data_IF_245192328792
#
_entry.id   IF_245192328792
#
_cell.length_a   1.000
_cell.length_b   1.000
_cell.length_c   1.000
_cell.angle_alpha   90.00
_cell.angle_beta   90.00
_cell.angle_gamma   90.00
#
_symmetry.space_group_name_H-M   'P 1'
#
loop_
_entity.id
_entity.type
_entity.pdbx_description
1 polymer ?
#
# COMPACT_ATOMS: atom_id res chain seq x y z
N UNK A 1 -11.46 6.89 -22.57
CA UNK A 1 -10.63 7.98 -22.98
C UNK A 1 -10.11 8.83 -22.14
N UNK A 2 -9.08 9.52 -22.02
CA UNK A 2 -8.54 10.35 -20.77
C UNK A 2 -8.91 11.74 -21.47
N UNK A 3 -9.64 12.55 -20.58
CA UNK A 3 -9.89 13.68 -20.87
C UNK A 3 -9.48 14.63 -19.83
N UNK A 4 -9.34 16.10 -20.24
CA UNK A 4 -9.06 17.00 -19.75
C UNK A 4 -9.45 17.52 -18.61
N UNK A 5 -10.58 16.51 -17.89
CA UNK A 5 -11.23 16.49 -16.09
C UNK A 5 -10.18 15.82 -15.79
N UNK A 6 -9.39 14.76 -16.38
CA UNK A 6 -8.63 13.58 -15.57
C UNK A 6 -7.48 14.60 -15.32
N UNK A 7 -6.88 15.12 -16.32
CA UNK A 7 -5.48 16.09 -15.70
C UNK A 7 -5.77 17.46 -14.80
N UNK A 8 -6.86 18.23 -14.84
CA UNK A 8 -7.62 19.00 -14.16
C UNK A 8 -7.50 18.58 -12.72
N UNK A 9 -8.12 17.24 -12.54
CA UNK A 9 -8.34 16.78 -11.06
C UNK A 9 -6.67 16.35 -10.68
N UNK A 10 -5.93 15.65 -11.32
CA UNK A 10 -4.27 15.49 -10.92
C UNK A 10 -3.62 16.66 -10.29
N UNK A 11 -3.90 17.99 -10.91
CA UNK A 11 -2.89 19.24 -10.77
C UNK A 11 -3.92 20.00 -10.16
N UNK A 12 -5.28 19.31 -9.38
CA UNK A 12 -5.87 20.22 -8.73
C UNK A 12 -6.69 21.38 -8.87
N UNK A 13 -6.90 21.10 -10.78
CA UNK A 13 -7.80 22.15 -10.83
C UNK A 13 -9.08 22.23 -10.72
N UNK A 14 -9.53 22.47 -9.34
CA UNK A 14 -10.76 22.11 -9.06
C UNK A 14 -12.11 23.40 -9.71
N UNK A 15 -11.79 24.69 -9.85
CA UNK A 15 -12.95 25.39 -10.27
C UNK A 15 -12.62 24.85 -11.73
N UNK A 16 -11.94 24.33 -12.66
CA UNK A 16 -12.11 23.67 -14.15
C UNK A 16 -13.19 22.96 -13.62
N UNK A 17 -13.06 21.87 -12.45
CA UNK A 17 -13.74 20.83 -12.81
C UNK A 17 -14.89 21.20 -12.10
N UNK A 18 -15.31 21.88 -11.58
CA UNK A 18 -16.92 22.86 -10.81
C UNK A 18 -17.52 22.88 -12.21
N UNK A 19 -16.59 23.83 -12.68
CA UNK A 19 -17.08 24.88 -14.30
C UNK A 19 -17.89 23.87 -15.23
N UNK A 20 -16.72 22.73 -15.76
CA UNK A 20 -17.62 21.65 -16.55
C UNK A 20 -18.60 21.10 -15.88
N UNK A 21 -18.85 20.66 -14.59
CA UNK A 21 -20.35 19.83 -13.90
C UNK A 21 -20.97 21.19 -13.83
N UNK A 22 -21.16 22.55 -14.09
CA UNK A 22 -22.28 22.99 -13.67
C UNK A 22 -22.52 23.79 -15.50
N UNK A 23 -21.89 23.11 -16.14
CA UNK A 23 -21.86 23.78 -17.49
C UNK A 23 -22.65 22.18 -18.87
N UNK A 24 -23.04 21.28 -17.74
CA UNK A 24 -23.74 19.83 -17.59
C UNK A 24 -22.59 18.78 -18.18
N UNK A 25 -21.64 19.45 -17.94
CA UNK A 25 -20.80 18.44 -18.15
C UNK A 25 -20.41 16.90 -16.89
N UNK A 26 -21.05 16.95 -16.00
CA UNK A 26 -21.09 16.30 -14.92
C UNK A 26 -20.49 15.11 -14.88
N UNK A 27 -20.86 13.71 -16.25
CA UNK A 27 -20.79 12.61 -16.27
C UNK A 27 -18.78 12.79 -17.13
N UNK A 28 -18.60 14.03 -17.34
CA UNK A 28 -17.54 13.86 -17.83
C UNK A 28 -16.46 13.55 -16.34
N UNK A 29 -16.71 14.57 -15.33
CA UNK A 29 -16.21 14.70 -14.14
C UNK A 29 -15.95 13.11 -13.35
N UNK A 30 -16.72 12.38 -13.50
CA UNK A 30 -17.22 11.16 -13.01
C UNK A 30 -17.30 10.15 -13.65
N UNK A 31 -17.05 10.33 -15.09
CA UNK A 31 -16.61 8.90 -16.10
C UNK A 31 -15.36 8.37 -15.40
N UNK A 32 -14.88 7.07 -15.50
CA UNK A 32 -13.63 6.51 -15.57
C UNK A 32 -12.91 6.79 -17.14
N UNK A 33 -11.53 6.88 -17.13
CA UNK A 33 -10.83 6.32 -18.89
C UNK A 33 -10.83 5.06 -19.12
N UNK A 34 -9.87 4.72 -19.80
CA UNK A 34 -10.24 3.31 -20.22
C UNK A 34 -9.44 2.62 -19.63
N UNK A 35 -9.11 2.59 -18.18
CA UNK A 35 -8.61 1.84 -17.47
C UNK A 35 -9.50 2.31 -15.69
N UNK A 36 -10.48 2.43 -16.29
CA UNK A 36 -11.42 3.09 -15.12
C UNK A 36 -10.76 4.01 -14.33
N UNK A 37 -10.02 4.56 -14.03
CA UNK A 37 -9.37 5.57 -12.97
C UNK A 37 -9.94 6.45 -13.69
N UNK A 38 -11.28 7.69 -12.29
CA UNK A 38 -12.09 8.65 -12.45
C UNK A 38 -11.08 9.60 -12.20
N UNK A 39 -11.35 10.77 -12.16
CA UNK A 39 -11.03 11.92 -11.61
C UNK A 39 -10.75 11.46 -10.47
N UNK A 40 -11.62 10.96 -9.34
CA UNK A 40 -10.96 10.58 -7.94
C UNK A 40 -9.57 10.30 -7.97
N UNK A 41 -9.47 9.17 -8.64
CA UNK A 41 -8.25 8.50 -8.71
C UNK A 41 -6.89 9.32 -9.33
N UNK A 42 -7.37 10.21 -9.91
CA UNK A 42 -6.29 11.23 -10.30
C UNK A 42 -6.14 12.14 -9.54
N UNK A 43 -7.36 12.57 -8.69
CA UNK A 43 -7.20 13.67 -7.99
C UNK A 43 -6.32 13.04 -6.66
N UNK A 44 -6.62 12.20 -6.25
CA UNK A 44 -5.83 11.62 -4.97
C UNK A 44 -4.55 11.09 -4.84
N UNK A 45 -4.40 10.46 -6.29
CA UNK A 45 -2.72 9.91 -7.08
C UNK A 45 -1.64 11.53 -6.17
N UNK A 46 -2.62 12.72 -6.81
CA UNK A 46 -1.95 14.25 -6.99
C UNK A 46 -2.16 14.52 -5.12
N UNK A 47 -2.66 13.89 -4.68
CA UNK A 47 -2.56 14.86 -3.22
C UNK A 47 -3.79 15.90 -3.22
N UNK A 48 -4.63 16.01 -4.06
CA UNK A 48 -5.48 16.98 -4.31
C UNK A 48 -6.79 16.79 -3.38
N UNK A 49 -6.37 17.11 -1.83
CA UNK A 49 -7.76 17.10 -1.26
C UNK A 49 -9.12 17.74 -1.60
N UNK A 50 -8.67 18.83 -1.81
CA UNK A 50 -9.95 19.95 -2.48
C UNK A 50 -10.18 19.75 -3.71
N UNK A 51 -10.06 19.02 -4.79
CA UNK A 51 -10.57 18.73 -5.89
C UNK A 51 -11.03 17.61 -5.63
N UNK A 52 -10.76 16.53 -4.69
CA UNK A 52 -11.25 15.18 -4.23
C UNK A 52 -12.72 15.86 -3.70
N UNK A 53 -12.88 16.54 -2.65
CA UNK A 53 -14.36 16.74 -1.96
C UNK A 53 -14.95 17.25 -2.95
N UNK A 54 -14.58 18.48 -3.91
CA UNK A 54 -15.49 18.98 -4.90
C UNK A 54 -15.61 17.95 -5.75
N UNK A 55 -15.20 16.84 -6.46
CA UNK A 55 -16.10 15.83 -7.24
C UNK A 55 -16.52 15.12 -6.22
N UNK A 56 -16.96 14.77 -4.97
CA UNK A 56 -17.48 13.95 -3.99
C UNK A 56 -19.03 15.10 -4.17
N UNK A 57 -18.60 16.18 -4.13
CA UNK A 57 -19.87 17.43 -3.74
C UNK A 57 -20.93 17.00 -5.43
N UNK A 58 -20.07 16.79 -6.56
CA UNK A 58 -20.69 16.84 -8.04
C UNK A 58 -21.30 14.99 -7.95
N UNK A 59 -20.43 14.43 -7.59
CA UNK A 59 -20.68 12.97 -7.73
C UNK A 59 -21.17 11.98 -6.64
N UNK A 60 -21.46 12.13 -5.73
CA UNK A 60 -22.20 11.99 -4.38
C UNK A 60 -20.97 11.32 -3.62
N UNK A 61 -21.11 10.35 -2.39
CA UNK A 61 -19.56 9.66 -1.93
C UNK A 61 -19.37 8.16 -2.93
N UNK A 62 -20.33 8.11 -3.82
CA UNK A 62 -20.09 7.14 -4.51
C UNK A 62 -19.10 7.31 -5.62
N UNK A 63 -18.62 8.72 -5.67
CA UNK A 63 -17.76 8.85 -6.49
C UNK A 63 -16.24 8.69 -6.01
N UNK A 64 -15.86 8.41 -4.84
CA UNK A 64 -14.57 8.18 -4.20
C UNK A 64 -14.61 6.57 -4.32
N UNK A 65 -15.68 5.92 -4.23
CA UNK A 65 -16.34 4.41 -4.07
C UNK A 65 -15.62 3.49 -5.37
N UNK A 66 -15.63 4.47 -6.47
CA UNK A 66 -15.32 4.09 -7.41
C UNK A 66 -14.17 3.40 -8.10
N UNK A 67 -13.89 2.13 -8.40
CA UNK A 67 -12.91 1.22 -9.12
C UNK A 67 -12.66 1.59 -9.87
N UNK A 68 -11.12 1.19 -10.47
CA UNK A 68 -10.33 1.04 -11.49
C UNK A 68 -10.57 -0.37 -11.90
N UNK A 69 -10.14 -1.10 -13.13
CA UNK A 69 -10.02 -1.93 -14.14
C UNK A 69 -9.64 -3.08 -12.87
N UNK A 70 -8.97 -3.08 -11.79
CA UNK A 70 -8.21 -4.11 -11.26
C UNK A 70 -9.18 -3.93 -9.89
N UNK A 71 -10.77 -2.91 -9.49
CA UNK A 71 -10.89 -2.71 -8.58
C UNK A 71 -10.34 -1.97 -7.66
N UNK A 72 -8.73 -1.40 -7.78
CA UNK A 72 -8.30 -0.47 -6.86
C UNK A 72 -9.43 1.59 -7.16
N UNK A 73 -9.30 1.74 -5.91
CA UNK A 73 -10.20 2.96 -5.43
C UNK A 73 -9.35 3.77 -5.27
N UNK A 74 -9.49 5.65 -5.38
CA UNK A 74 -9.06 6.62 -4.99
C UNK A 74 -8.20 6.70 -3.92
N UNK A 75 -8.68 5.89 -3.32
CA UNK A 75 -7.83 5.32 -1.52
C UNK A 75 -6.73 4.60 -1.61
N UNK A 76 -6.63 3.45 -2.57
CA UNK A 76 -5.40 3.25 -2.39
C UNK A 76 -4.87 4.29 -3.72
N UNK A 77 -4.64 5.00 -4.32
CA UNK A 77 -3.84 6.32 -4.72
C UNK A 77 -3.38 6.92 -3.89
N UNK A 78 -4.30 7.51 -3.07
CA UNK A 78 -4.05 8.18 -1.71
C UNK A 78 -2.97 7.46 -0.84
N UNK A 79 -3.27 6.32 -0.56
CA UNK A 79 -2.21 6.12 -0.09
C UNK A 79 -0.99 5.10 -0.45
N UNK A 80 -0.99 4.89 -1.73
CA UNK A 80 -0.04 4.76 -2.25
C UNK A 80 0.89 6.28 -2.96
N UNK A 81 0.39 7.29 -2.30
CA UNK A 81 1.12 8.73 -2.04
C UNK A 81 1.15 9.24 -1.69
N UNK A 82 1.19 8.66 -0.23
CA UNK A 82 1.32 8.81 1.52
C UNK A 82 0.20 10.32 1.66
N UNK A 83 -0.80 10.48 0.77
CA UNK A 83 -1.67 11.48 0.91
C UNK A 83 -2.33 11.61 2.07
N UNK A 84 -1.77 11.25 3.38
CA UNK A 84 -2.63 11.44 4.41
C UNK A 84 -3.89 12.22 4.62
N UNK A 85 -4.27 13.68 4.71
CA UNK A 85 -4.92 14.36 4.30
C UNK A 85 -6.06 14.08 3.30
N UNK A 86 -5.85 13.42 2.27
CA UNK A 86 -6.62 12.96 1.49
C UNK A 86 -7.65 11.44 1.89
N UNK A 87 -6.81 11.04 2.65
CA UNK A 87 -7.09 10.11 2.63
C UNK A 87 -8.31 10.09 4.39
N UNK A 88 -8.11 10.88 5.02
CA UNK A 88 -8.73 11.40 5.89
C UNK A 88 -9.83 12.11 5.19
N UNK A 89 -9.87 12.88 4.56
CA UNK A 89 -11.06 13.36 3.47
C UNK A 89 -12.10 12.62 2.87
N UNK A 90 -11.69 11.31 2.20
CA UNK A 90 -12.34 10.27 1.81
C UNK A 90 -12.87 9.54 2.99
N UNK A 91 -12.15 9.29 4.25
CA UNK A 91 -13.02 8.28 5.27
C UNK A 91 -14.26 9.37 5.69
N UNK A 92 -13.77 10.82 5.99
CA UNK A 92 -15.12 11.64 6.56
C UNK A 92 -16.26 11.60 5.77
N UNK A 93 -15.91 11.82 3.72
CA UNK A 93 -17.16 11.36 3.23
C UNK A 93 -17.51 10.05 2.93
N UNK A 94 -16.86 9.10 2.44
CA UNK A 94 -16.83 7.81 2.28
C UNK A 94 -17.24 6.68 3.55
N UNK A 95 -17.20 7.29 4.45
CA UNK A 95 -16.58 6.30 5.52
C UNK A 95 -15.78 5.44 5.88
N UNK A 96 -15.65 4.59 6.51
CA UNK A 96 -14.32 3.47 6.90
C UNK A 96 -14.45 2.98 5.79
N UNK A 97 -15.35 2.17 5.51
CA UNK A 97 -15.77 1.28 3.73
C UNK A 97 -14.43 1.71 2.70
N UNK A 98 -14.84 2.78 2.54
CA UNK A 98 -13.72 3.66 1.95
C UNK A 98 -12.33 3.68 1.77
N UNK A 99 -11.41 3.62 3.21
CA UNK A 99 -10.68 2.99 3.25
C UNK A 99 -9.99 1.79 3.57
N UNK A 100 -10.84 0.93 3.61
CA UNK A 100 -10.46 -0.49 4.06
C UNK A 100 -10.38 -1.66 3.34
N UNK A 101 -11.20 -0.63 1.64
CA UNK A 101 -11.52 -1.33 0.41
C UNK A 101 -10.08 -2.27 0.07
N UNK A 102 -10.47 -3.62 -0.68
CA UNK A 102 -9.64 -4.46 -1.23
C UNK A 102 -9.80 -4.36 -3.26
N UNK A 103 -8.55 -4.27 -3.35
CA UNK A 103 -9.01 -4.62 -5.13
C UNK A 103 -9.10 -6.13 -5.21
N UNK A 104 -9.43 -6.33 -6.90
CA UNK A 104 -9.28 -7.83 -7.45
C UNK A 104 -8.31 -8.37 -6.93
N UNK A 105 -6.99 -8.05 -6.59
CA UNK A 105 -5.94 -9.12 -5.77
C UNK A 105 -5.61 -9.53 -4.32
N UNK A 106 -6.90 -9.02 -3.73
CA UNK A 106 -7.27 -8.80 -2.33
C UNK A 106 -5.84 -7.56 -1.72
N UNK A 107 -4.94 -6.67 -2.37
CA UNK A 107 -4.23 -5.88 -1.35
C UNK A 107 -5.87 -5.08 -1.59
N UNK A 108 -5.01 -4.01 -0.48
CA UNK A 108 -5.80 -2.65 0.40
C UNK A 108 -5.00 -1.71 0.40
N UNK A 109 -5.50 -0.62 1.16
CA UNK A 109 -4.65 0.68 1.15
C UNK A 109 -3.29 0.86 2.06
N UNK A 110 -3.43 -0.48 3.01
CA UNK A 110 -2.62 -0.82 3.60
C UNK A 110 -1.30 -1.05 2.89
N UNK A 111 -1.70 -2.16 1.98
CA UNK A 111 -0.57 -2.73 1.26
C UNK A 111 0.69 -2.33 0.33
N UNK A 112 -0.58 -0.70 -0.16
CA UNK A 112 0.13 0.30 -1.03
C UNK A 112 1.06 1.29 -0.57
N UNK A 113 0.58 1.47 1.15
CA UNK A 113 1.20 2.66 2.07
C UNK A 113 2.44 2.27 2.13
N UNK A 114 2.85 0.62 2.50
CA UNK A 114 3.79 -0.35 3.11
C UNK A 114 4.86 -0.66 1.84
N UNK A 115 3.92 -0.49 0.47
CA UNK A 115 5.14 -0.73 -0.54
C UNK A 115 5.95 0.43 -1.06
N UNK A 116 5.22 1.36 -1.06
CA UNK A 116 6.02 2.46 -1.23
C UNK A 116 6.63 3.05 -0.20
N UNK A 117 6.20 2.59 1.57
CA UNK A 117 7.25 3.27 2.37
C UNK A 117 6.36 4.67 3.44
N UNK A 118 5.23 4.71 3.34
CA UNK A 118 4.45 5.83 3.40
C UNK A 118 3.71 5.78 4.63
N UNK A 119 4.51 5.89 5.77
CA UNK A 119 4.28 5.16 7.19
C UNK A 119 2.98 6.02 7.91
N UNK A 120 2.99 7.31 7.60
CA UNK A 120 2.35 7.92 8.20
C UNK A 120 0.60 7.50 7.77
N UNK A 121 0.63 7.07 6.02
CA UNK A 121 -0.38 6.79 5.71
C UNK A 121 -0.67 5.16 6.41
N UNK A 122 0.51 4.61 6.37
CA UNK A 122 -0.18 2.86 6.94
C UNK A 122 -0.85 3.31 8.18
N UNK A 123 -0.12 4.36 9.30
CA UNK A 123 -0.77 4.02 10.56
C UNK A 123 -2.12 4.83 10.48
N UNK A 124 -2.51 6.06 9.35
CA UNK A 124 -3.65 6.36 9.28
C UNK A 124 -4.95 5.11 8.54
N UNK A 125 -4.53 4.51 8.02
CA UNK A 125 -5.08 3.57 7.23
C UNK A 125 -5.54 2.14 8.80
N UNK A 126 -4.69 2.19 9.42
CA UNK A 126 -4.78 1.24 10.27
C UNK A 126 -5.21 1.76 11.24
N UNK A 127 -5.16 2.53 11.70
CA UNK A 127 -6.06 3.41 12.86
C UNK A 127 -7.26 3.91 12.53
N UNK A 128 -7.82 3.45 10.88
CA UNK A 128 -9.39 3.51 10.80
C UNK A 128 -9.66 1.85 10.45
N UNK A 129 -9.02 1.33 10.32
CA UNK A 129 -9.24 0.06 9.89
C UNK A 129 -9.07 -1.25 11.40
N UNK A 130 -8.17 -0.86 11.59
CA UNK A 130 -7.52 -2.36 12.93
C UNK A 130 -6.48 -2.82 12.50
N UNK A 131 -5.85 -3.02 13.43
CA UNK A 131 -4.91 -3.83 13.17
C UNK A 131 -4.85 -5.28 12.54
N UNK A 132 -5.77 -5.86 12.33
CA UNK A 132 -5.97 -6.95 11.11
C UNK A 132 -5.66 -6.93 9.95
N UNK A 133 -5.80 -5.54 9.47
CA UNK A 133 -4.87 -5.28 8.19
C UNK A 133 -3.24 -5.25 8.20
N UNK A 134 -2.70 -5.25 8.86
CA UNK A 134 -1.50 -5.96 8.80
C UNK A 134 -1.30 -7.33 8.46
N UNK A 135 -2.22 -8.39 9.10
CA UNK A 135 -2.11 -9.24 9.20
C UNK A 135 -2.90 -10.12 7.59
N UNK A 136 -3.96 -9.17 6.90
CA UNK A 136 -4.68 -9.43 6.03
C UNK A 136 -3.47 -9.47 4.62
N UNK A 137 -4.25 -10.77 4.32
CA UNK A 137 -2.87 -11.17 3.27
C UNK A 137 -4.11 -10.87 1.72
N UNK A 138 -3.00 -10.19 0.27
CA UNK A 138 -3.52 -10.54 -0.98
C UNK A 138 -3.78 -11.93 -1.29
N UNK A 139 -4.02 -12.18 -2.62
CA UNK A 139 -4.00 -13.61 -3.23
C UNK A 139 -3.51 -14.20 -3.09
N UNK A 140 -1.77 -14.04 -3.70
CA UNK A 140 -0.54 -14.52 -3.40
C UNK A 140 -0.32 -14.38 -1.65
N UNK A 141 -1.33 -14.60 -0.88
CA UNK A 141 -0.77 -14.92 0.66
C UNK A 141 0.06 -13.86 0.77
N UNK A 142 0.84 -12.58 0.62
CA UNK A 142 1.31 -11.15 0.78
C UNK A 142 1.01 -10.58 1.52
N UNK A 143 1.50 -10.06 2.43
CA UNK A 143 0.65 -9.29 4.10
C UNK A 143 1.67 -7.69 3.29
N UNK A 144 1.34 -6.93 4.35
CA UNK A 144 2.27 -5.25 4.27
C UNK A 144 3.75 -5.65 4.65
N UNK A 145 4.10 -6.65 5.13
CA UNK A 145 5.80 -6.90 5.68
C UNK A 145 6.07 -7.30 4.30
N UNK A 146 5.64 -8.33 3.75
CA UNK A 146 5.95 -8.74 2.47
C UNK A 146 6.14 -7.66 1.55
N UNK A 147 5.33 -6.38 1.41
CA UNK A 147 5.62 -5.47 0.80
C UNK A 147 6.66 -4.60 0.95
N UNK A 148 6.39 -4.26 2.15
CA UNK A 148 7.38 -3.36 2.92
C UNK A 148 9.24 -4.08 2.68
N UNK A 149 9.14 -5.47 3.30
CA UNK A 149 10.77 -5.83 3.03
C UNK A 149 10.97 -6.29 1.36
N UNK A 150 10.05 -6.39 0.27
CA UNK A 150 10.49 -6.91 -1.17
C UNK A 150 11.00 -4.91 -1.54
N UNK A 151 10.87 -4.07 -0.69
CA UNK A 151 10.90 -2.69 -1.28
C UNK A 151 12.21 -1.82 0.19
N UNK A 152 12.67 -2.81 0.67
CA UNK A 152 13.80 -1.99 1.53
C UNK A 152 13.44 -1.57 2.19
N UNK A 153 12.00 -1.08 2.81
CA UNK A 153 11.23 -0.16 3.41
C UNK A 153 11.27 -0.32 5.25
N UNK A 154 13.03 0.04 5.58
CA UNK A 154 13.17 -1.02 6.99
C UNK A 154 12.15 0.09 8.27
N UNK A 155 11.78 1.21 7.61
CA UNK A 155 10.85 2.56 8.75
C UNK A 155 9.58 1.73 9.18
N UNK A 156 9.08 1.41 7.27
CA UNK A 156 8.04 0.63 7.28
C UNK A 156 7.63 -1.19 8.20
N UNK A 157 8.65 -1.01 8.21
CA UNK A 157 9.12 -3.05 9.28
C UNK A 157 8.93 -2.35 10.90
N UNK A 158 9.68 -1.28 10.95
CA UNK A 158 10.17 -1.25 12.59
C UNK A 158 8.14 -0.79 12.41
N UNK A 159 7.19 0.29 11.95
CA UNK A 159 6.29 0.19 12.36
C UNK A 159 5.49 -0.57 12.28
N UNK A 160 5.42 -0.95 11.58
CA UNK A 160 4.43 -2.51 11.59
C UNK A 160 4.91 -3.26 12.40
N UNK A 161 5.68 -3.48 12.97
CA UNK A 161 6.15 -4.32 14.16
C UNK A 161 5.62 -3.81 15.47
N UNK A 162 5.57 -2.03 15.75
CA UNK A 162 5.37 -1.53 16.60
C UNK A 162 3.86 -1.05 16.92
N UNK A 163 2.74 -1.72 15.79
CA UNK A 163 1.57 -1.92 15.74
C UNK A 163 0.99 -2.57 15.73
N UNK A 164 1.14 -3.97 15.15
CA UNK A 164 0.82 -5.35 14.90
C UNK A 164 1.52 -6.63 15.88
N UNK A 165 3.10 -6.05 16.11
CA UNK A 165 3.73 -6.79 17.11
C UNK A 165 4.28 -8.27 16.18
N UNK A 166 5.13 -8.70 16.96
CA UNK A 166 6.18 -10.00 15.82
C UNK A 166 5.32 -10.51 14.87
N UNK A 167 4.13 -11.05 14.99
CA UNK A 167 3.07 -12.14 14.33
C UNK A 167 3.39 -11.48 12.85
N UNK A 168 3.55 -9.95 13.37
CA UNK A 168 2.83 -9.41 11.14
C UNK A 168 4.59 -10.33 10.87
N UNK A 169 5.09 -10.26 10.86
CA UNK A 169 5.92 -11.24 10.36
C UNK A 169 6.41 -12.32 9.70
N UNK A 170 5.50 -13.21 10.61
CA UNK A 170 5.61 -14.96 10.24
C UNK A 170 4.98 -15.19 9.12
N UNK A 171 3.35 -14.48 8.75
CA UNK A 171 2.80 -14.44 7.24
C UNK A 171 4.00 -15.24 6.29
N UNK A 172 3.65 -16.15 5.66
CA UNK A 172 4.50 -16.98 4.77
C UNK A 172 3.17 -16.75 3.15
N UNK A 173 3.83 -16.49 2.11
CA UNK A 173 3.51 -16.31 0.69
C UNK A 173 2.98 -17.88 0.21
N UNK A 174 2.09 -17.90 -0.82
CA UNK A 174 1.97 -18.83 -1.86
C UNK A 174 2.98 -19.67 -1.93
N UNK A 175 4.24 -19.54 -1.88
CA UNK A 175 5.36 -20.34 -1.99
C UNK A 175 5.81 -20.62 -0.61
N UNK A 176 5.52 -20.11 0.51
CA UNK A 176 5.98 -20.54 1.29
C UNK A 176 7.15 -19.14 2.09
N UNK A 177 7.31 -18.34 1.62
CA UNK A 177 8.09 -17.28 1.39
C UNK A 177 8.02 -16.26 2.93
N UNK A 178 8.45 -16.46 3.89
CA UNK A 178 8.08 -14.88 4.38
C UNK A 178 8.07 -13.61 4.04
N UNK A 179 8.55 -12.78 4.55
CA UNK A 179 8.78 -11.00 4.14
C UNK A 179 10.54 -11.09 4.83
N UNK A 180 11.02 -12.11 5.19
CA UNK A 180 12.87 -12.18 5.25
C UNK A 180 13.48 -12.21 3.76
N UNK A 181 12.48 -13.52 3.99
CA UNK A 181 12.77 -14.00 1.52
C UNK A 181 12.36 -12.55 0.61
N UNK A 182 11.71 -11.96 0.84
CA UNK A 182 11.28 -10.79 -0.10
C UNK A 182 12.67 -10.16 0.30
N UNK A 183 13.03 -9.50 1.54
CA UNK A 183 13.74 -8.44 1.84
C UNK A 183 15.46 -8.76 1.31
N UNK A 184 15.37 -10.68 1.37
CA UNK A 184 16.92 -10.98 1.28
C UNK A 184 17.33 -10.98 -0.48
N UNK A 185 15.98 -11.28 -1.52
CA UNK A 185 15.67 -11.67 -2.58
C UNK A 185 16.19 -10.35 -3.27
N UNK A 186 15.94 -9.22 -2.77
CA UNK A 186 16.34 -7.76 -3.03
C UNK A 186 17.26 -7.23 -2.25
N UNK A 187 18.56 -7.90 -1.76
CA UNK A 187 19.72 -7.36 -0.97
C UNK A 187 19.10 -6.72 0.05
N UNK A 188 17.71 -6.50 0.18
CA UNK A 188 17.58 -5.23 2.07
C UNK A 188 18.37 -5.35 3.16
N UNK A 189 19.56 -5.35 3.27
CA UNK A 189 19.88 -5.84 4.56
C UNK A 189 19.50 -4.89 5.54
N UNK A 190 18.78 -3.68 5.77
CA UNK A 190 18.36 -3.00 6.87
C UNK A 190 16.65 -3.06 6.79
N UNK A 191 16.19 -3.35 6.14
CA UNK A 191 14.93 -4.41 6.37
C UNK A 191 15.00 -5.32 6.94
N UNK A 192 16.33 -6.22 6.94
CA UNK A 192 16.27 -7.74 7.48
C UNK A 192 16.58 -7.23 9.19
N UNK A 193 17.20 -6.30 9.22
CA UNK A 193 17.90 -5.26 10.96
C UNK A 193 16.27 -5.00 11.52
N UNK A 194 15.74 -4.70 10.55
CA UNK A 194 14.57 -4.23 10.89
C UNK A 194 13.25 -5.14 11.87
N UNK A 195 13.60 -6.43 10.83
CA UNK A 195 12.80 -7.14 11.12
C UNK A 195 12.98 -8.31 12.75
N UNK A 196 14.81 -8.18 12.76
CA UNK A 196 15.64 -8.74 14.04
C UNK A 196 15.18 -7.43 15.28
N UNK A 197 15.55 -6.27 14.89
CA UNK A 197 14.81 -5.36 15.95
C UNK A 197 13.26 -5.37 16.53
N UNK A 198 12.39 -5.86 15.72
CA UNK A 198 11.20 -5.98 15.97
C UNK A 198 10.92 -7.08 16.47
N UNK A 199 11.90 -7.96 17.03
CA UNK A 199 11.70 -9.18 17.95
C UNK A 199 11.83 -10.33 16.37
N UNK A 200 11.32 -10.47 15.20
CA UNK A 200 10.99 -11.23 14.17
C UNK A 200 12.51 -11.71 14.32
N UNK A 201 13.56 -12.54 14.97
CA UNK A 201 14.24 -12.52 14.53
C UNK A 201 14.35 -14.21 13.89
N UNK A 202 13.58 -15.29 14.12
CA UNK A 202 13.33 -16.67 13.93
C UNK A 202 12.43 -16.71 12.55
N UNK A 203 12.18 -15.47 11.83
CA UNK A 203 11.53 -15.44 10.49
C UNK A 203 13.08 -15.55 9.54
N UNK A 204 14.37 -15.54 10.05
CA UNK A 204 15.45 -15.26 9.82
C UNK A 204 15.39 -17.28 8.83
N UNK A 205 15.55 -17.62 9.40
CA UNK A 205 15.75 -19.63 9.66
C UNK A 205 14.53 -19.84 8.77
N UNK A 206 13.36 -19.72 9.11
CA UNK A 206 12.21 -20.55 8.44
C UNK A 206 12.59 -20.92 7.11
N UNK A 207 11.97 -22.05 7.01
CA UNK A 207 12.54 -22.22 5.24
C UNK A 207 10.92 -22.09 4.46
N UNK A 208 11.60 -22.11 3.11
CA UNK A 208 10.18 -21.71 1.80
C UNK A 208 9.79 -23.29 1.68
N UNK A 209 8.44 -23.57 0.59
CA UNK A 209 8.62 -24.95 0.21
C UNK A 209 9.39 -25.86 -0.83
N UNK A 210 10.40 -24.87 -1.20
CA UNK A 210 11.72 -25.70 -1.69
C UNK A 210 12.79 -25.74 -0.31
N UNK A 211 12.42 -25.62 0.99
CA UNK A 211 13.20 -25.79 1.42
C UNK A 211 14.84 -25.04 1.88
N UNK A 212 14.42 -23.40 1.46
CA UNK A 212 15.31 -22.44 1.48
C UNK A 212 14.83 -21.81 2.66
N UNK A 213 16.51 -21.08 3.15
CA UNK A 213 15.88 -20.10 3.75
C UNK A 213 16.16 -18.85 2.87
N UNK A 214 15.76 -17.04 3.95
CA UNK A 214 16.35 -16.20 3.38
C UNK A 214 17.63 -15.93 3.04
N UNK A 215 18.85 -16.59 4.23
CA UNK A 215 20.34 -16.56 3.51
C UNK A 215 20.48 -17.31 2.15
N UNK A 216 19.81 -18.13 1.65
CA UNK A 216 20.05 -19.18 0.48
C UNK A 216 19.83 -18.22 -0.26
N UNK A 217 18.44 -17.79 -0.51
CA UNK A 217 16.99 -16.77 -1.19
C UNK A 217 18.62 -15.51 -1.46
N UNK A 218 19.41 -15.12 -1.00
CA UNK A 218 20.53 -13.74 -0.89
C UNK A 218 21.41 -14.26 -1.70
N UNK A 219 21.89 -15.40 -1.71
CA UNK A 219 23.08 -15.87 -2.63
C UNK A 219 22.80 -16.44 -3.52
N UNK A 220 21.63 -17.19 -3.93
CA UNK A 220 21.11 -17.36 -5.24
C UNK A 220 20.53 -15.99 -5.66
N UNK A 221 20.43 -14.59 -5.42
CA UNK A 221 20.22 -13.36 -5.95
C UNK A 221 21.58 -12.57 -6.20
N UNK A 222 22.74 -13.05 -5.62
CA UNK A 222 24.48 -12.36 -5.53
C UNK A 222 24.57 -11.54 -4.61
N UNK A 223 23.62 -11.57 -3.86
CA UNK A 223 23.38 -10.68 -2.10
C UNK A 223 24.58 -11.31 -1.07
N UNK A 224 25.33 -11.32 -1.54
CA UNK A 224 26.13 -12.06 -0.91
C UNK A 224 26.51 -11.66 0.62
N UNK A 225 27.13 -10.46 0.68
CA UNK A 225 27.15 -9.14 1.45
C UNK A 225 25.53 -9.95 2.83
N UNK A 226 24.71 -9.59 2.25
CA UNK A 226 23.05 -9.68 2.87
C UNK A 226 23.16 -10.97 3.65
N UNK A 227 23.56 -12.12 2.50
CA UNK A 227 23.53 -13.38 3.05
C UNK A 227 24.78 -13.31 4.23
N UNK A 228 25.70 -12.48 4.43
CA UNK A 228 27.06 -13.01 5.45
C UNK A 228 25.94 -11.83 6.84
N UNK A 229 25.41 -11.11 6.78
CA UNK A 229 24.91 -10.44 7.52
C UNK A 229 23.54 -11.38 8.37
N UNK A 230 22.56 -11.88 7.66
CA UNK A 230 21.35 -12.52 7.84
C UNK A 230 22.12 -13.90 8.61
N UNK A 231 23.46 -14.22 7.98
CA UNK A 231 23.91 -15.65 9.34
C UNK A 231 24.43 -14.87 10.43
N UNK A 232 25.23 -13.75 10.33
CA UNK A 232 25.27 -13.04 11.77
C UNK A 232 24.73 -12.21 12.65
N UNK A 233 23.31 -12.83 11.83
CA UNK A 233 22.02 -11.92 13.31
C UNK A 233 21.64 -13.16 13.25
N UNK A 234 21.97 -14.30 12.82
CA UNK A 234 21.33 -15.90 14.13
C UNK A 234 21.99 -16.33 14.84
N UNK A 235 23.29 -15.98 14.36
CA UNK A 235 24.38 -16.18 15.74
C UNK A 235 24.31 -14.85 16.85
N UNK A 236 23.98 -13.99 16.69
CA UNK A 236 23.99 -13.03 18.00
C UNK A 236 22.77 -13.53 18.94
N UNK A 237 23.28 -13.62 20.08
CA UNK A 237 22.57 -13.73 21.70
C UNK A 237 21.73 -12.58 21.63
#
# INVERSE_FOLDING_TARGET
MRTCAHEAARYGHTETLVTIAEAGGREIVLAGDKDGLTCSHKAAMGGRTETLLAIARIGGAEALLAGDVNGRTCAHEAAGGGHVDTLRAIEEVGGKQAVVVRDRYGRSCAHEAALYGYTAALEFVVGVGGKELLAAADFNGQTCSHEAAGRGRAETLRMIGRMGGVDSFFAADVHGRTCAHKAAAGGHTEALVALVEGGGREVLGMKDKLGKTCAVEAEEGGHRDTAEVIRSLLTRD
#
